data_IF_829283283009
#
_entry.id   IF_829283283009
#
_cell.length_a   1.000
_cell.length_b   1.000
_cell.length_c   1.000
_cell.angle_alpha   90.00
_cell.angle_beta   90.00
_cell.angle_gamma   90.00
#
_symmetry.space_group_name_H-M   'P 1'
#
loop_
_entity.id
_entity.type
_entity.pdbx_description
1 polymer ?
2 non-polymer ?
3 non-polymer ?
4 water ?
#
# COMPACT_ATOMS: atom_id res chain seq x y z
N UNK A 2 -4.02 4.96 15.79
CA UNK A 2 -3.34 5.18 14.48
C UNK A 2 -2.66 3.91 14.07
N UNK A 3 -2.59 3.68 12.77
CA UNK A 3 -2.07 2.40 12.31
C UNK A 3 -0.67 2.06 12.76
N UNK A 4 -0.40 0.81 13.08
CA UNK A 4 0.96 0.36 13.32
C UNK A 4 1.79 0.56 12.07
N UNK A 5 1.19 0.36 10.91
CA UNK A 5 1.90 0.58 9.65
C UNK A 5 0.92 0.87 8.55
N UNK A 6 1.21 1.83 7.69
CA UNK A 6 0.47 2.10 6.49
C UNK A 6 1.30 1.58 5.36
N UNK A 7 0.83 0.66 4.52
CA UNK A 7 1.60 0.09 3.43
C UNK A 7 1.27 0.73 2.12
N UNK A 8 2.32 1.11 1.38
CA UNK A 8 2.19 1.68 0.06
C UNK A 8 3.12 0.97 -0.93
N UNK A 9 2.69 0.85 -2.19
CA UNK A 9 3.56 0.36 -3.24
C UNK A 9 2.73 0.07 -4.48
N UNK A 10 3.46 -0.30 -5.52
CA UNK A 10 2.85 -0.59 -6.83
C UNK A 10 2.32 -2.05 -6.87
N UNK A 11 1.45 -2.35 -7.83
CA UNK A 11 1.16 -3.75 -8.11
C UNK A 11 2.46 -4.49 -8.42
N UNK A 12 2.63 -5.69 -7.91
CA UNK A 12 3.85 -6.42 -8.07
C UNK A 12 4.77 -6.29 -6.88
N UNK A 13 4.51 -5.32 -5.99
CA UNK A 13 5.36 -5.14 -4.80
C UNK A 13 5.04 -6.13 -3.69
N UNK A 14 3.96 -6.87 -3.83
CA UNK A 14 3.57 -7.89 -2.85
C UNK A 14 2.73 -7.28 -1.75
N UNK A 15 2.24 -6.07 -1.99
CA UNK A 15 1.51 -5.34 -0.99
C UNK A 15 0.37 -6.13 -0.29
N UNK A 16 -0.49 -6.85 -1.04
CA UNK A 16 -1.57 -7.64 -0.40
C UNK A 16 -1.06 -8.75 0.54
N UNK A 17 -0.13 -9.54 0.02
CA UNK A 17 0.39 -10.67 0.77
C UNK A 17 1.16 -10.16 1.98
N UNK A 18 1.98 -9.14 1.77
CA UNK A 18 2.76 -8.57 2.86
C UNK A 18 1.85 -8.00 3.96
N UNK A 19 0.82 -7.27 3.56
CA UNK A 19 -0.13 -6.72 4.52
C UNK A 19 -0.76 -7.78 5.38
N UNK A 20 -1.27 -8.85 4.76
CA UNK A 20 -1.86 -9.95 5.52
C UNK A 20 -0.84 -10.61 6.46
N UNK A 21 0.35 -10.87 5.95
CA UNK A 21 1.35 -11.54 6.73
C UNK A 21 1.82 -10.68 7.92
N UNK A 22 2.01 -9.36 7.64
CA UNK A 22 2.43 -8.44 8.69
C UNK A 22 1.34 -8.34 9.77
N UNK A 23 0.08 -8.24 9.33
CA UNK A 23 -1.01 -8.16 10.31
C UNK A 23 -1.12 -9.43 11.14
N UNK A 24 -0.91 -10.57 10.50
CA UNK A 24 -0.88 -11.83 11.20
C UNK A 24 0.24 -11.93 12.24
N UNK A 25 1.45 -11.48 11.89
CA UNK A 25 2.54 -11.54 12.80
C UNK A 25 2.39 -10.60 13.96
N UNK A 26 1.83 -9.40 13.73
CA UNK A 26 1.56 -8.45 14.79
C UNK A 26 0.32 -8.80 15.59
N UNK A 27 -0.56 -9.59 15.01
CA UNK A 27 -1.88 -9.84 15.60
C UNK A 27 -2.79 -8.64 15.65
N UNK A 28 -2.89 -7.97 14.49
CA UNK A 28 -3.70 -6.75 14.38
C UNK A 28 -4.58 -6.84 13.16
N UNK A 29 -5.54 -5.92 13.12
CA UNK A 29 -6.48 -5.85 12.01
C UNK A 29 -5.91 -5.36 10.72
N UNK A 30 -6.41 -5.84 9.59
CA UNK A 30 -5.98 -5.41 8.26
C UNK A 30 -7.09 -4.67 7.59
N UNK A 31 -6.89 -3.43 7.24
CA UNK A 31 -7.90 -2.62 6.54
C UNK A 31 -7.35 -2.20 5.22
N UNK A 32 -8.00 -2.54 4.14
CA UNK A 32 -7.63 -2.18 2.76
C UNK A 32 -8.57 -1.06 2.29
N UNK A 33 -8.04 0.10 1.92
CA UNK A 33 -8.89 1.22 1.61
C UNK A 33 -9.74 0.97 0.36
N UNK A 34 -9.30 0.21 -0.63
CA UNK A 34 -10.13 -0.07 -1.81
C UNK A 34 -11.39 -0.86 -1.38
N UNK A 35 -11.20 -1.87 -0.53
CA UNK A 35 -12.32 -2.67 -0.01
C UNK A 35 -13.21 -1.73 0.81
N UNK A 36 -12.64 -0.92 1.69
CA UNK A 36 -13.44 -0.05 2.51
C UNK A 36 -14.31 0.93 1.71
N UNK A 37 -13.81 1.43 0.59
CA UNK A 37 -14.60 2.33 -0.24
C UNK A 37 -15.81 1.58 -0.79
N UNK A 38 -15.65 0.36 -1.22
CA UNK A 38 -16.81 -0.40 -1.73
C UNK A 38 -17.78 -0.74 -0.61
N UNK A 39 -17.28 -1.05 0.57
CA UNK A 39 -18.12 -1.34 1.72
C UNK A 39 -18.91 -0.14 2.22
N UNK A 40 -18.38 1.07 2.04
CA UNK A 40 -19.02 2.28 2.52
C UNK A 40 -19.98 2.90 1.52
N UNK A 41 -19.82 2.62 0.24
CA UNK A 41 -20.65 3.20 -0.82
C UNK A 41 -21.62 2.17 -1.38
N UNK A 42 -21.35 0.89 -1.27
CA UNK A 42 -22.10 -0.13 -1.99
C UNK A 42 -21.95 -0.12 -3.49
N UNK A 43 -20.89 0.53 -3.99
CA UNK A 43 -20.60 0.61 -5.42
C UNK A 43 -19.16 0.17 -5.67
N UNK A 44 -18.95 -0.42 -6.83
CA UNK A 44 -17.62 -0.87 -7.20
C UNK A 44 -16.78 0.33 -7.55
N UNK A 45 -15.46 0.15 -7.41
CA UNK A 45 -14.48 1.17 -7.79
C UNK A 45 -14.74 1.67 -9.22
N UNK A 46 -14.91 0.71 -10.13
CA UNK A 46 -15.15 1.11 -11.53
C UNK A 46 -16.43 1.95 -11.72
N UNK A 47 -17.49 1.56 -11.01
CA UNK A 47 -18.77 2.23 -11.08
C UNK A 47 -18.61 3.65 -10.63
N UNK A 48 -17.89 3.87 -9.52
CA UNK A 48 -17.70 5.23 -9.05
C UNK A 48 -16.97 6.10 -10.08
N UNK A 49 -15.84 5.58 -10.56
CA UNK A 49 -15.08 6.30 -11.60
C UNK A 49 -15.97 6.68 -12.78
N UNK A 50 -16.75 5.73 -13.25
CA UNK A 50 -17.52 5.91 -14.49
C UNK A 50 -18.66 6.91 -14.33
N UNK A 51 -19.25 6.99 -13.14
CA UNK A 51 -20.42 7.81 -12.97
C UNK A 51 -20.20 9.12 -12.26
N UNK A 52 -19.36 9.11 -11.23
CA UNK A 52 -19.07 10.35 -10.51
C UNK A 52 -17.79 10.99 -11.01
N UNK A 53 -16.93 10.21 -11.63
CA UNK A 53 -15.66 10.70 -12.15
C UNK A 53 -14.50 10.54 -11.18
N UNK A 54 -13.30 10.74 -11.70
CA UNK A 54 -12.06 10.56 -10.96
C UNK A 54 -11.97 11.41 -9.72
N UNK A 55 -12.22 12.71 -9.87
CA UNK A 55 -12.12 13.60 -8.72
C UNK A 55 -13.01 13.19 -7.57
N UNK A 56 -14.24 12.75 -7.86
CA UNK A 56 -15.15 12.36 -6.82
C UNK A 56 -14.69 11.04 -6.17
N UNK A 57 -14.18 10.08 -6.96
CA UNK A 57 -13.60 8.88 -6.38
C UNK A 57 -12.49 9.31 -5.44
N UNK A 58 -11.62 10.21 -5.88
CA UNK A 58 -10.51 10.60 -5.02
C UNK A 58 -10.96 11.26 -3.74
N UNK A 59 -12.04 12.05 -3.78
CA UNK A 59 -12.56 12.67 -2.56
C UNK A 59 -13.10 11.61 -1.58
N UNK A 60 -13.85 10.64 -2.07
CA UNK A 60 -14.35 9.52 -1.27
C UNK A 60 -13.19 8.73 -0.64
N UNK A 61 -12.20 8.41 -1.48
CA UNK A 61 -11.02 7.71 -1.00
C UNK A 61 -10.30 8.50 0.10
N UNK A 62 -10.15 9.80 -0.08
CA UNK A 62 -9.47 10.61 0.92
C UNK A 62 -10.26 10.60 2.22
N UNK A 63 -11.59 10.70 2.15
CA UNK A 63 -12.39 10.59 3.37
C UNK A 63 -12.19 9.26 4.08
N UNK A 64 -12.21 8.16 3.32
CA UNK A 64 -11.93 6.84 3.89
C UNK A 64 -10.54 6.72 4.52
N UNK A 65 -9.54 7.21 3.79
CA UNK A 65 -8.18 7.19 4.30
C UNK A 65 -8.06 8.00 5.57
N UNK A 66 -8.64 9.21 5.61
CA UNK A 66 -8.54 10.01 6.80
C UNK A 66 -9.21 9.34 8.02
N UNK A 67 -10.35 8.70 7.78
CA UNK A 67 -11.03 8.01 8.85
C UNK A 67 -10.23 6.82 9.37
N UNK A 68 -9.63 6.06 8.46
CA UNK A 68 -8.80 4.95 8.85
C UNK A 68 -7.56 5.35 9.63
N UNK A 69 -6.90 6.43 9.19
CA UNK A 69 -5.75 6.94 9.92
C UNK A 69 -6.09 7.38 11.34
N UNK A 70 -7.30 7.91 11.52
CA UNK A 70 -7.79 8.34 12.82
C UNK A 70 -8.14 7.18 13.73
N UNK A 71 -8.74 6.15 13.17
CA UNK A 71 -9.51 5.18 13.98
C UNK A 71 -8.90 3.74 13.98
N UNK A 72 -8.13 3.38 12.96
CA UNK A 72 -7.58 2.03 12.82
C UNK A 72 -6.25 1.88 13.50
N UNK A 73 -6.05 0.82 14.26
CA UNK A 73 -4.84 0.62 15.03
C UNK A 73 -3.90 -0.40 14.44
N UNK A 74 -4.29 -1.08 13.39
CA UNK A 74 -3.54 -2.19 12.82
C UNK A 74 -2.77 -1.87 11.57
N UNK A 75 -2.78 -2.70 10.56
CA UNK A 75 -2.15 -2.44 9.28
C UNK A 75 -3.14 -1.83 8.33
N UNK A 76 -2.78 -0.74 7.66
CA UNK A 76 -3.63 -0.05 6.69
C UNK A 76 -3.01 -0.18 5.36
N UNK A 77 -3.63 -0.82 4.39
CA UNK A 77 -3.11 -0.99 3.04
C UNK A 77 -3.76 0.07 2.15
N UNK A 78 -2.97 0.96 1.57
CA UNK A 78 -3.52 2.06 0.80
C UNK A 78 -3.67 1.70 -0.65
N UNK A 79 -4.83 2.03 -1.26
CA UNK A 79 -5.03 1.87 -2.66
C UNK A 79 -3.92 2.60 -3.42
N UNK A 80 -3.64 2.11 -4.61
CA UNK A 80 -2.51 2.52 -5.41
C UNK A 80 -2.51 3.93 -5.95
N UNK A 81 -3.64 4.61 -5.94
CA UNK A 81 -3.65 5.98 -6.41
C UNK A 81 -3.88 6.99 -5.32
N UNK A 82 -4.07 6.53 -4.09
CA UNK A 82 -4.42 7.45 -3.02
C UNK A 82 -3.38 8.56 -2.87
N UNK A 83 -2.11 8.21 -3.02
CA UNK A 83 -1.07 9.24 -2.77
C UNK A 83 -1.01 10.30 -3.85
N UNK A 84 -1.75 10.13 -4.94
CA UNK A 84 -1.88 11.21 -5.93
C UNK A 84 -2.69 12.37 -5.41
N UNK A 85 -3.47 12.18 -4.37
CA UNK A 85 -4.26 13.24 -3.75
C UNK A 85 -3.40 14.00 -2.77
N UNK A 86 -3.22 15.31 -2.95
CA UNK A 86 -2.46 16.08 -2.00
C UNK A 86 -2.99 15.92 -0.57
N UNK A 87 -4.31 15.88 -0.36
CA UNK A 87 -4.84 15.73 0.97
C UNK A 87 -4.46 14.40 1.67
N UNK A 88 -4.29 13.36 0.87
CA UNK A 88 -3.85 12.08 1.46
C UNK A 88 -2.39 12.22 1.88
N UNK A 89 -1.55 12.84 1.04
CA UNK A 89 -0.14 13.01 1.45
C UNK A 89 -0.04 13.88 2.70
N UNK A 90 -0.89 14.89 2.84
CA UNK A 90 -0.94 15.65 4.06
C UNK A 90 -1.36 14.82 5.26
N UNK A 91 -2.44 14.05 5.09
CA UNK A 91 -2.98 13.27 6.20
C UNK A 91 -1.99 12.22 6.69
N UNK A 92 -1.18 11.68 5.77
CA UNK A 92 -0.19 10.66 6.17
C UNK A 92 0.91 11.16 7.08
N UNK A 93 1.21 12.46 7.03
CA UNK A 93 2.34 12.97 7.78
C UNK A 93 2.19 12.72 9.27
N UNK A 94 3.20 12.08 9.85
CA UNK A 94 3.19 11.70 11.23
C UNK A 94 2.92 10.22 11.50
N UNK A 95 2.45 9.53 10.49
CA UNK A 95 2.22 8.09 10.54
C UNK A 95 3.41 7.30 10.13
N UNK A 96 3.42 6.00 10.45
CA UNK A 96 4.40 5.06 10.04
C UNK A 96 4.03 4.54 8.67
N UNK A 97 4.77 4.87 7.62
CA UNK A 97 4.42 4.59 6.26
C UNK A 97 5.51 3.74 5.64
N UNK A 98 5.20 2.47 5.32
CA UNK A 98 6.12 1.49 4.82
C UNK A 98 5.96 1.39 3.31
N UNK A 99 6.98 1.75 2.53
CA UNK A 99 6.98 1.70 1.06
C UNK A 99 7.67 0.44 0.63
N UNK A 100 6.91 -0.47 0.05
CA UNK A 100 7.40 -1.71 -0.53
C UNK A 100 7.92 -1.40 -1.92
N UNK A 101 9.23 -1.20 -2.00
CA UNK A 101 9.85 -0.58 -3.17
C UNK A 101 10.36 -1.65 -4.11
N UNK A 102 9.97 -1.54 -5.39
CA UNK A 102 10.46 -2.44 -6.45
C UNK A 102 10.85 -1.63 -7.67
N UNK A 103 11.75 -2.21 -8.47
CA UNK A 103 12.13 -1.59 -9.73
C UNK A 103 11.04 -1.78 -10.78
N UNK A 104 11.08 -0.96 -11.82
CA UNK A 104 10.18 -1.10 -12.97
C UNK A 104 10.27 -2.50 -13.57
N UNK A 105 11.49 -3.00 -13.78
CA UNK A 105 11.70 -4.34 -14.35
C UNK A 105 11.12 -5.48 -13.51
N UNK A 106 11.30 -5.39 -12.20
CA UNK A 106 10.79 -6.39 -11.29
C UNK A 106 9.25 -6.39 -11.30
N UNK A 107 8.67 -5.18 -11.32
CA UNK A 107 7.23 -5.01 -11.31
C UNK A 107 6.58 -5.60 -12.55
N UNK A 108 7.24 -5.36 -13.68
CA UNK A 108 6.74 -5.86 -14.95
C UNK A 108 6.75 -7.38 -14.88
N UNK A 109 7.85 -7.97 -14.42
CA UNK A 109 7.91 -9.42 -14.29
C UNK A 109 6.82 -10.00 -13.39
N UNK A 110 6.61 -9.38 -12.24
CA UNK A 110 5.67 -9.91 -11.27
C UNK A 110 4.18 -9.68 -11.55
N UNK A 111 3.85 -8.83 -12.52
CA UNK A 111 2.47 -8.54 -12.86
C UNK A 111 2.12 -9.17 -14.22
N UNK A 112 2.97 -10.06 -14.70
CA UNK A 112 2.73 -10.76 -15.97
C UNK A 112 1.73 -11.90 -15.86
N UNK A 113 1.47 -12.38 -14.65
CA UNK A 113 0.47 -13.43 -14.47
C UNK A 113 1.06 -14.77 -14.79
N UNK A 114 0.21 -15.76 -15.06
CA UNK A 114 0.71 -17.13 -15.19
C UNK A 114 1.08 -17.57 -16.59
N UNK A 115 0.85 -16.73 -17.58
CA UNK A 115 1.30 -17.03 -18.91
C UNK A 115 2.83 -17.16 -18.99
N UNK A 116 3.34 -18.03 -19.84
CA UNK A 116 4.77 -18.31 -19.91
C UNK A 116 5.52 -17.30 -20.79
N UNK A 117 4.81 -16.73 -21.76
CA UNK A 117 5.37 -15.79 -22.73
C UNK A 117 4.65 -14.45 -22.72
N UNK A 118 4.82 -13.67 -21.64
CA UNK A 118 4.11 -12.40 -21.52
C UNK A 118 4.44 -11.42 -22.64
N UNK A 119 5.66 -11.50 -23.21
CA UNK A 119 6.04 -10.60 -24.34
C UNK A 119 5.14 -10.78 -25.56
N UNK A 120 4.61 -11.98 -25.77
CA UNK A 120 3.81 -12.27 -26.95
C UNK A 120 2.50 -11.53 -27.00
N UNK A 121 2.02 -11.04 -25.86
CA UNK A 121 0.81 -10.24 -25.86
C UNK A 121 1.00 -8.83 -26.34
N UNK A 122 2.26 -8.42 -26.57
CA UNK A 122 2.54 -7.08 -27.06
C UNK A 122 2.95 -6.20 -25.89
N UNK A 123 3.62 -5.09 -26.18
CA UNK A 123 4.24 -4.25 -25.17
C UNK A 123 3.35 -3.29 -24.40
N UNK A 124 2.09 -3.11 -24.79
CA UNK A 124 1.26 -2.06 -24.19
C UNK A 124 1.11 -2.18 -22.67
N UNK A 125 0.79 -3.37 -22.16
CA UNK A 125 0.58 -3.52 -20.71
C UNK A 125 1.83 -3.13 -19.93
N UNK A 126 3.02 -3.60 -20.37
CA UNK A 126 4.25 -3.33 -19.65
C UNK A 126 4.60 -1.86 -19.74
N UNK A 127 4.36 -1.24 -20.89
CA UNK A 127 4.61 0.21 -21.06
C UNK A 127 3.73 1.02 -20.11
N UNK A 128 2.46 0.63 -20.00
CA UNK A 128 1.53 1.34 -19.07
C UNK A 128 1.98 1.16 -17.62
N UNK A 129 2.47 -0.03 -17.28
CA UNK A 129 3.01 -0.28 -15.94
C UNK A 129 4.20 0.63 -15.65
N UNK A 130 5.13 0.70 -16.59
CA UNK A 130 6.32 1.54 -16.43
C UNK A 130 5.95 3.00 -16.28
N UNK A 131 4.95 3.43 -17.01
CA UNK A 131 4.45 4.82 -16.89
C UNK A 131 3.90 5.09 -15.52
N UNK A 132 3.15 4.12 -15.01
CA UNK A 132 2.53 4.24 -13.70
C UNK A 132 3.62 4.33 -12.65
N UNK A 133 4.61 3.48 -12.72
CA UNK A 133 5.67 3.54 -11.73
C UNK A 133 6.39 4.89 -11.77
N UNK A 134 6.63 5.44 -12.94
CA UNK A 134 7.33 6.73 -13.03
C UNK A 134 6.52 7.86 -12.39
N UNK A 135 5.20 7.76 -12.40
CA UNK A 135 4.34 8.76 -11.80
C UNK A 135 4.22 8.55 -10.28
N UNK A 136 4.10 7.29 -9.85
CA UNK A 136 3.77 6.93 -8.46
C UNK A 136 4.98 6.85 -7.56
N UNK A 137 6.06 6.25 -8.04
CA UNK A 137 7.24 6.06 -7.18
C UNK A 137 7.74 7.33 -6.48
N UNK A 138 7.83 8.46 -7.19
CA UNK A 138 8.30 9.66 -6.48
C UNK A 138 7.40 10.03 -5.31
N UNK A 139 6.09 9.82 -5.43
CA UNK A 139 5.14 10.16 -4.37
C UNK A 139 5.27 9.20 -3.21
N UNK A 140 5.48 7.91 -3.50
CA UNK A 140 5.70 6.96 -2.40
C UNK A 140 6.97 7.27 -1.66
N UNK A 141 8.04 7.65 -2.36
CA UNK A 141 9.26 8.00 -1.66
C UNK A 141 9.00 9.26 -0.80
N UNK A 142 8.23 10.23 -1.28
CA UNK A 142 7.93 11.41 -0.48
C UNK A 142 7.26 11.06 0.86
N UNK A 143 6.22 10.20 0.83
CA UNK A 143 5.43 9.91 2.00
C UNK A 143 6.03 8.86 2.95
N UNK A 144 7.03 8.10 2.49
CA UNK A 144 7.54 6.96 3.25
C UNK A 144 8.22 7.41 4.52
N UNK A 145 8.13 6.59 5.56
CA UNK A 145 9.04 6.66 6.68
C UNK A 145 9.93 5.43 6.79
N UNK A 146 9.62 4.36 6.08
CA UNK A 146 10.42 3.16 6.04
C UNK A 146 10.38 2.69 4.61
N UNK A 147 11.48 2.70 3.88
CA UNK A 147 11.54 2.11 2.53
C UNK A 147 12.12 0.75 2.61
N UNK A 148 11.45 -0.22 2.01
CA UNK A 148 11.88 -1.62 2.07
C UNK A 148 12.05 -2.12 0.62
N UNK A 149 13.29 -2.53 0.30
CA UNK A 149 13.62 -3.08 -1.01
C UNK A 149 13.07 -4.48 -1.08
N UNK A 150 12.08 -4.74 -1.93
CA UNK A 150 11.44 -6.03 -1.97
C UNK A 150 11.84 -6.80 -3.22
N UNK A 151 12.75 -6.22 -4.01
CA UNK A 151 13.23 -6.86 -5.25
C UNK A 151 13.82 -8.22 -4.92
N UNK A 152 13.30 -9.29 -5.53
CA UNK A 152 13.86 -10.63 -5.31
C UNK A 152 13.98 -11.03 -3.84
N UNK A 153 13.03 -10.62 -3.00
CA UNK A 153 13.01 -11.07 -1.61
C UNK A 153 11.74 -11.84 -1.35
N UNK A 154 11.84 -12.92 -0.58
CA UNK A 154 10.67 -13.69 -0.16
C UNK A 154 9.80 -12.83 0.76
N UNK A 155 8.46 -12.94 0.66
CA UNK A 155 7.58 -12.07 1.46
C UNK A 155 7.77 -12.21 2.98
N UNK A 156 8.24 -13.38 3.42
CA UNK A 156 8.55 -13.60 4.84
C UNK A 156 9.76 -12.80 5.32
N UNK A 157 10.78 -12.66 4.46
CA UNK A 157 11.95 -11.87 4.76
C UNK A 157 11.58 -10.38 4.84
N UNK A 158 10.67 -9.97 3.96
CA UNK A 158 10.20 -8.59 3.96
C UNK A 158 9.46 -8.30 5.26
N UNK A 159 8.60 -9.23 5.67
CA UNK A 159 7.85 -9.09 6.93
C UNK A 159 8.81 -9.01 8.13
N UNK A 160 9.85 -9.84 8.17
CA UNK A 160 10.85 -9.79 9.24
C UNK A 160 11.57 -8.50 9.29
N UNK A 161 11.94 -7.99 8.13
CA UNK A 161 12.63 -6.72 8.03
C UNK A 161 11.78 -5.60 8.66
N UNK A 162 10.49 -5.56 8.29
CA UNK A 162 9.57 -4.57 8.83
C UNK A 162 9.42 -4.74 10.32
N UNK A 163 9.18 -5.96 10.78
CA UNK A 163 8.98 -6.21 12.22
C UNK A 163 10.16 -5.79 13.04
N UNK A 164 11.38 -5.99 12.53
CA UNK A 164 12.57 -5.60 13.28
C UNK A 164 12.71 -4.09 13.41
N UNK A 165 11.91 -3.34 12.63
CA UNK A 165 11.94 -1.88 12.63
C UNK A 165 10.61 -1.28 13.13
N UNK A 166 9.79 -2.12 13.78
CA UNK A 166 8.51 -1.70 14.34
C UNK A 166 8.37 -2.23 15.76
N UNK A 167 9.47 -2.41 16.47
CA UNK A 167 9.40 -2.97 17.82
C UNK A 167 8.85 -1.93 18.81
N UNK A 168 8.23 -2.42 19.86
CA UNK A 168 7.65 -1.56 20.88
C UNK A 168 8.26 -1.97 22.21
N UNK A 169 8.97 -1.08 22.91
CA UNK A 169 9.51 -1.45 24.23
C UNK A 169 8.46 -1.85 25.23
N UNK A 170 8.85 -2.67 26.20
CA UNK A 170 7.93 -3.00 27.29
C UNK A 170 7.59 -1.73 28.07
N UNK A 171 6.33 -1.60 28.53
CA UNK A 171 5.97 -0.39 29.25
C UNK A 171 6.66 -0.32 30.61
N UNK A 172 6.89 0.90 31.07
CA UNK A 172 7.36 1.13 32.43
C UNK A 172 6.24 0.83 33.43
N UNK A 173 6.59 0.88 34.72
CA UNK A 173 5.61 0.70 35.79
C UNK A 173 4.63 1.87 35.81
N UNK A 174 5.17 3.09 35.64
CA UNK A 174 4.36 4.32 35.61
C UNK A 174 3.29 4.29 34.52
N UNK A 175 3.67 3.79 33.34
CA UNK A 175 2.75 3.67 32.23
C UNK A 175 1.63 2.69 32.53
N UNK A 176 1.99 1.58 33.19
CA UNK A 176 1.05 0.51 33.50
C UNK A 176 0.10 0.92 34.62
X LIG B 1 -7.72 2.20 -5.75
X LIG B 1 -7.74 1.24 -6.81
X LIG B 1 -8.22 1.94 -8.07
X LIG B 1 -8.34 1.00 -9.14
X LIG B 1 -7.27 3.07 -8.47
X LIG B 1 -5.81 2.65 -8.38
X LIG B 1 -4.78 3.54 -8.95
X LIG B 1 -3.64 3.10 -9.29
X LIG B 1 -5.03 4.75 -9.05
X LIG B 1 -5.40 1.56 -7.71
X LIG B 1 -6.35 0.62 -7.02
X LIG B 1 -5.69 0.23 -5.80
X LIG C 1 5.46 -13.94 7.60
#
# INVERSE_FOLDING_TARGET
MAPKAVLVGLPGSGKSTIGRRLAKALGVGLLDTDVAIEQRTGRSIADIFATDGEQEFRRIEEDVVRAALADHDGVLSLGGGAVTSPGVRAALAGHTVVYLEISAAEGVRRTGGNTVRPLLAGPDRAEKYRALMAKRAPLYRRVATMRVDTNRRNPGAVVRHILSRLQVPSPSEAATLEHHHHHH
SKM O12 C8 C6 O7 C5 C4 C1 O2 O3 C10 C9 O11
CL CL
#
